data_IF_132300809034
#
_entry.id   IF_132300809034
#
_cell.length_a   1.000
_cell.length_b   1.000
_cell.length_c   1.000
_cell.angle_alpha   90.00
_cell.angle_beta   90.00
_cell.angle_gamma   90.00
#
_symmetry.space_group_name_H-M   'P 1'
#
loop_
_entity.id
_entity.type
_entity.pdbx_description
1 polymer ?
#
# COMPACT_ATOMS: atom_id res chain seq x y z
N UNK A 1 2.90 -26.82 63.29
CA UNK A 1 1.58 -27.69 63.77
C UNK A 1 0.40 -26.60 63.66
N UNK A 2 -0.87 -27.36 63.39
CA UNK A 2 -1.70 -26.76 63.28
C UNK A 2 -2.91 -26.05 61.67
N UNK A 3 -2.72 -26.72 61.21
CA UNK A 3 -3.92 -26.56 59.80
C UNK A 3 -5.31 -26.60 60.64
N UNK A 4 -6.07 -25.74 60.55
CA UNK A 4 -7.46 -25.75 60.25
C UNK A 4 -8.07 -25.09 58.64
N UNK A 5 -8.80 -25.79 58.07
CA UNK A 5 -9.56 -25.40 56.93
C UNK A 5 -11.02 -25.19 57.66
N UNK A 6 -11.98 -23.94 56.88
CA UNK A 6 -13.16 -24.05 56.71
C UNK A 6 -13.48 -23.44 55.84
N UNK A 7 -14.66 -24.24 54.58
CA UNK A 7 -15.51 -23.57 53.76
C UNK A 7 -16.45 -22.66 54.10
N UNK A 8 -16.85 -21.65 53.12
CA UNK A 8 -18.03 -21.40 52.88
C UNK A 8 -18.41 -20.99 51.21
N UNK A 9 -18.58 -21.64 50.43
CA UNK A 9 -19.94 -21.86 49.96
C UNK A 9 -20.59 -20.49 49.53
N UNK A 10 -20.06 -20.43 48.28
CA UNK A 10 -21.60 -19.71 47.31
C UNK A 10 -22.08 -18.40 47.12
N UNK A 11 -22.05 -17.75 46.05
CA UNK A 11 -22.85 -16.65 45.66
C UNK A 11 -22.73 -16.30 43.95
N UNK A 12 -23.36 -17.36 43.42
CA UNK A 12 -23.37 -17.57 41.99
C UNK A 12 -24.83 -16.77 42.00
N UNK A 13 -24.31 -14.86 41.09
CA UNK A 13 -26.08 -14.59 40.61
C UNK A 13 -25.28 -13.75 39.72
N UNK A 14 -25.80 -13.73 38.51
CA UNK A 14 -26.19 -12.59 37.32
C UNK A 14 -24.85 -12.16 36.63
N UNK A 15 -25.15 -12.56 35.68
CA UNK A 15 -24.49 -12.31 34.50
C UNK A 15 -25.04 -10.54 34.41
N UNK A 16 -24.05 -9.91 33.72
CA UNK A 16 -24.93 -9.47 32.16
C UNK A 16 -23.52 -8.95 31.14
N UNK A 17 -23.82 -9.70 30.10
CA UNK A 17 -23.33 -9.14 28.90
C UNK A 17 -22.36 -8.09 28.30
N UNK A 18 -21.33 -8.78 28.19
CA UNK A 18 -20.69 -8.52 26.98
C UNK A 18 -19.08 -8.78 26.86
N UNK A 19 -19.11 -9.53 25.75
CA UNK A 19 -18.20 -10.28 25.59
C UNK A 19 -16.60 -8.86 25.56
N UNK A 20 -16.03 -8.62 26.05
CA UNK A 20 -14.48 -7.98 26.38
C UNK A 20 -13.29 -9.35 25.53
N UNK A 21 -13.89 -9.24 24.72
CA UNK A 21 -12.50 -9.03 23.57
C UNK A 21 -11.00 -8.89 23.96
N UNK A 22 -10.17 -9.38 24.17
CA UNK A 22 -8.54 -9.46 24.18
C UNK A 22 -8.59 -8.49 23.03
N UNK A 23 -8.04 -6.84 23.43
CA UNK A 23 -7.23 -6.54 22.37
C UNK A 23 -5.96 -6.61 22.12
N UNK A 24 -6.14 -8.30 20.88
CA UNK A 24 -4.73 -8.51 20.49
C UNK A 24 -4.40 -6.86 20.24
N UNK A 25 -3.24 -6.65 20.76
CA UNK A 25 -2.12 -5.91 20.96
C UNK A 25 -1.22 -5.83 18.70
N UNK A 26 -2.50 -5.38 18.38
CA UNK A 26 -1.12 -5.31 17.20
C UNK A 26 -0.58 -4.01 17.37
N UNK A 27 0.74 -4.62 18.08
CA UNK A 27 1.58 -3.79 17.63
C UNK A 27 2.23 -3.01 16.80
N UNK A 28 1.72 -1.41 16.62
CA UNK A 28 2.07 -0.34 15.95
C UNK A 28 3.30 -0.49 15.57
N UNK A 29 4.16 -1.28 15.14
CA UNK A 29 5.47 -1.22 15.27
C UNK A 29 5.71 -0.20 14.26
N UNK A 30 6.35 1.06 15.06
CA UNK A 30 7.40 1.93 13.92
C UNK A 30 8.25 1.57 13.07
N UNK A 31 7.87 1.62 11.65
CA UNK A 31 8.67 1.35 10.18
C UNK A 31 10.27 1.80 10.97
N UNK A 32 10.73 0.82 11.40
CA UNK A 32 12.25 0.41 11.59
C UNK A 32 13.05 0.79 10.90
N UNK A 33 14.03 1.51 10.53
CA UNK A 33 14.92 1.65 9.88
C UNK A 33 15.96 0.50 9.52
N UNK A 34 15.12 -1.07 9.52
CA UNK A 34 16.23 -2.33 9.24
C UNK A 34 15.84 -2.47 7.98
N UNK A 35 17.21 -3.42 7.31
CA UNK A 35 17.29 -4.24 5.95
C UNK A 35 16.08 -4.16 5.05
N UNK A 36 16.37 -3.67 4.06
CA UNK A 36 15.40 -3.67 2.85
C UNK A 36 15.04 -5.50 2.69
N UNK A 37 13.66 -5.74 2.61
CA UNK A 37 13.18 -6.77 2.38
C UNK A 37 11.88 -6.97 1.39
N UNK A 38 11.84 -7.67 0.77
CA UNK A 38 11.11 -8.12 -0.46
C UNK A 38 9.68 -7.32 0.13
N UNK A 39 9.37 -7.43 1.34
CA UNK A 39 7.58 -7.26 1.71
C UNK A 39 8.09 -6.04 1.87
N UNK A 40 9.02 -5.52 2.49
CA UNK A 40 9.34 -3.84 3.20
C UNK A 40 9.09 -2.83 1.96
N UNK A 41 9.45 -3.72 0.72
CA UNK A 41 9.14 -2.60 -0.67
C UNK A 41 8.23 -2.59 -1.43
N UNK A 42 8.20 -4.46 -1.57
CA UNK A 42 6.29 -4.23 -1.73
C UNK A 42 4.96 -3.19 -0.99
N UNK A 43 5.31 -3.36 0.25
CA UNK A 43 4.33 -2.46 1.10
C UNK A 43 4.59 -0.88 0.73
N UNK A 44 6.14 -0.38 0.59
CA UNK A 44 6.76 0.90 0.10
C UNK A 44 5.67 0.95 -1.00
N UNK A 45 5.82 0.33 -2.10
CA UNK A 45 5.61 0.35 -3.18
C UNK A 45 3.67 0.68 -3.38
N UNK A 46 3.13 -0.09 -2.85
CA UNK A 46 1.96 0.01 -2.33
C UNK A 46 1.41 1.50 -1.76
N UNK A 47 1.86 2.05 -0.89
CA UNK A 47 1.94 3.22 -0.31
C UNK A 47 2.10 4.61 -1.35
N UNK A 48 2.93 3.77 -1.95
CA UNK A 48 3.06 5.24 -3.34
C UNK A 48 2.42 4.98 -4.48
N UNK A 49 1.80 3.90 -4.58
CA UNK A 49 0.23 4.27 -5.83
C UNK A 49 -0.68 4.62 -4.72
N UNK A 50 -1.03 3.99 -3.48
CA UNK A 50 -1.88 5.08 -2.86
C UNK A 50 -1.74 6.46 -2.86
N UNK A 51 -0.55 7.19 -2.33
CA UNK A 51 0.04 8.93 -2.12
C UNK A 51 -0.24 9.17 -4.03
N UNK A 52 -0.22 8.45 -4.54
CA UNK A 52 -0.31 8.66 -6.29
C UNK A 52 -1.90 8.85 -6.42
N UNK A 53 -2.86 8.31 -5.98
CA UNK A 53 -4.38 8.54 -6.19
C UNK A 53 -4.61 9.79 -4.98
N UNK A 54 -4.50 10.15 -3.53
CA UNK A 54 -4.28 11.17 -3.33
C UNK A 54 -3.63 12.42 -3.25
N UNK A 55 -2.88 12.20 -4.72
CA UNK A 55 -2.19 13.72 -5.11
C UNK A 55 -3.21 13.86 -6.36
N UNK A 56 -3.97 12.84 -6.63
CA UNK A 56 -5.18 13.35 -7.76
C UNK A 56 -6.09 13.79 -7.06
N UNK A 57 -6.87 13.09 -6.02
CA UNK A 57 -7.66 13.58 -5.12
C UNK A 57 -7.77 14.93 -5.19
N UNK A 58 -6.48 15.62 -4.61
CA UNK A 58 -6.41 16.83 -4.10
C UNK A 58 -6.59 17.74 -5.26
N UNK A 59 -6.07 17.74 -6.45
CA UNK A 59 -6.39 18.55 -7.17
C UNK A 59 -7.90 19.32 -7.65
N UNK A 60 -8.04 20.29 -7.70
CA UNK A 60 -9.08 21.08 -7.74
C UNK A 60 -9.09 22.50 -8.27
N UNK A 61 -7.98 22.70 -8.54
CA UNK A 61 -7.75 24.36 -9.37
C UNK A 61 -6.29 23.80 -9.62
N UNK A 62 -5.89 25.25 -10.61
CA UNK A 62 -4.50 25.77 -10.98
C UNK A 62 -3.77 25.19 -10.17
N UNK A 63 -3.23 26.10 -8.83
CA UNK A 63 -2.47 25.77 -7.88
C UNK A 63 -2.05 24.30 -7.37
N UNK A 64 -3.57 23.72 -7.00
CA UNK A 64 -3.14 22.37 -6.81
C UNK A 64 -2.73 21.72 -7.54
N UNK A 65 -2.75 21.92 -8.85
CA UNK A 65 -2.38 21.14 -10.28
C UNK A 65 -0.64 20.80 -9.87
N UNK A 66 -0.60 22.48 -10.28
CA UNK A 66 1.46 22.81 -9.99
C UNK A 66 1.71 22.12 -9.02
N UNK A 67 1.09 22.12 -7.53
CA UNK A 67 1.30 21.17 -6.78
C UNK A 67 1.64 19.42 -6.83
N UNK A 68 0.63 19.18 -7.93
CA UNK A 68 0.43 17.74 -8.27
C UNK A 68 1.57 17.47 -9.12
N UNK A 69 1.74 18.10 -9.90
CA UNK A 69 2.80 18.07 -11.08
C UNK A 69 3.79 17.69 -10.14
N UNK A 70 4.59 18.31 -9.33
CA UNK A 70 5.61 18.40 -8.27
C UNK A 70 5.72 16.48 -7.65
N UNK A 71 4.33 16.65 -7.23
CA UNK A 71 4.42 15.56 -6.06
C UNK A 71 4.35 14.21 -6.72
N UNK A 72 3.74 14.18 -7.99
CA UNK A 72 3.44 13.48 -9.18
C UNK A 72 4.67 12.54 -9.92
N UNK A 73 5.86 13.65 -9.89
CA UNK A 73 7.09 13.89 -10.41
C UNK A 73 8.11 12.75 -9.30
N UNK A 74 7.80 13.30 -8.01
CA UNK A 74 8.70 12.76 -6.95
C UNK A 74 8.11 11.16 -6.86
N UNK A 75 6.93 10.82 -6.69
CA UNK A 75 6.32 9.48 -7.07
C UNK A 75 7.17 8.96 -7.61
N UNK A 76 7.34 9.29 -8.97
CA UNK A 76 8.10 8.57 -10.03
C UNK A 76 9.18 8.24 -9.80
N UNK A 77 10.45 9.11 -8.96
CA UNK A 77 11.41 8.97 -8.65
C UNK A 77 11.69 8.15 -7.19
N UNK A 78 10.51 8.18 -6.63
CA UNK A 78 10.66 7.45 -5.49
C UNK A 78 10.60 5.59 -5.85
N UNK A 79 9.39 5.38 -6.86
CA UNK A 79 9.16 4.10 -7.38
C UNK A 79 10.90 3.67 -7.81
N UNK A 80 11.65 4.46 -8.67
CA UNK A 80 12.99 4.15 -9.18
C UNK A 80 13.75 4.04 -8.45
N UNK A 81 13.80 4.77 -6.89
CA UNK A 81 14.46 4.44 -5.85
C UNK A 81 14.38 3.00 -5.23
N UNK A 82 13.03 2.82 -5.34
CA UNK A 82 12.85 1.40 -4.19
C UNK A 82 12.49 0.16 -5.77
N UNK A 83 12.58 0.97 -7.19
CA UNK A 83 13.38 -0.24 -7.98
C UNK A 83 14.93 -0.73 -7.74
N UNK A 84 15.46 0.17 -7.39
CA UNK A 84 17.36 0.31 -7.18
C UNK A 84 17.66 0.05 -6.15
N UNK A 85 16.55 -0.12 -5.02
CA UNK A 85 16.46 -1.08 -3.64
C UNK A 85 16.03 -2.44 -4.09
N UNK A 86 15.20 -2.91 -4.83
CA UNK A 86 14.83 -4.34 -5.04
C UNK A 86 15.39 -5.25 -5.83
N UNK A 87 16.32 -4.20 -6.74
CA UNK A 87 17.15 -5.13 -7.69
C UNK A 87 18.53 -5.24 -6.78
N UNK A 88 19.07 -5.20 -5.63
CA UNK A 88 20.16 -5.23 -4.94
C UNK A 88 19.60 -6.78 -4.22
N UNK A 89 18.72 -6.85 -3.94
CA UNK A 89 18.07 -8.25 -3.26
C UNK A 89 17.84 -9.46 -3.71
N UNK A 90 17.89 -10.80 -3.30
CA UNK A 90 17.59 -11.81 -4.40
C UNK A 90 15.98 -11.88 -4.49
N UNK A 91 16.05 -12.61 -5.96
CA UNK A 91 14.92 -12.79 -6.56
C UNK A 91 13.83 -13.67 -5.25
N UNK A 92 12.50 -13.06 -5.57
CA UNK A 92 11.35 -14.15 -4.51
C UNK A 92 11.47 -15.14 -5.65
N UNK A 93 10.71 -16.29 -4.31
CA UNK A 93 10.40 -17.23 -5.35
C UNK A 93 9.10 -17.36 -6.09
N UNK A 94 8.82 -18.27 -6.63
CA UNK A 94 7.24 -18.41 -7.14
C UNK A 94 6.11 -18.42 -6.21
N UNK A 95 6.59 -18.74 -5.40
CA UNK A 95 5.12 -18.86 -3.78
C UNK A 95 5.24 -17.02 -3.44
N UNK A 96 6.63 -16.83 -3.20
CA UNK A 96 6.42 -15.26 -2.66
C UNK A 96 5.71 -14.45 -3.68
N UNK A 97 6.01 -14.08 -5.24
CA UNK A 97 5.38 -13.38 -5.98
C UNK A 97 4.09 -13.80 -6.26
N UNK A 98 3.54 -14.86 -6.13
CA UNK A 98 2.33 -15.21 -5.82
C UNK A 98 1.72 -14.89 -4.34
N UNK A 99 2.09 -14.73 -3.93
CA UNK A 99 1.47 -13.81 -2.34
C UNK A 99 1.50 -12.18 -2.70
N UNK A 100 2.25 -12.15 -3.15
CA UNK A 100 2.96 -10.83 -3.38
C UNK A 100 1.74 -10.14 -4.14
N UNK A 101 1.65 -11.02 -5.39
CA UNK A 101 0.18 -10.15 -6.57
C UNK A 101 -0.90 -10.36 -5.63
N UNK A 102 -1.51 -11.20 -5.01
CA UNK A 102 -2.71 -11.32 -4.57
C UNK A 102 -2.55 -10.35 -3.42
N UNK A 103 -1.57 -9.84 -2.71
CA UNK A 103 -2.10 -8.57 -2.03
C UNK A 103 -1.78 -7.33 -2.96
N UNK A 104 -1.04 -7.05 -3.76
CA UNK A 104 -1.32 -6.20 -4.72
C UNK A 104 -2.89 -5.93 -4.96
N UNK A 105 -3.12 -7.18 -5.83
CA UNK A 105 -4.71 -7.18 -6.44
C UNK A 105 -5.54 -6.66 -5.53
N UNK A 106 -5.45 -7.06 -4.34
CA UNK A 106 -6.22 -6.65 -3.25
C UNK A 106 -6.67 -5.10 -2.84
N UNK A 107 -4.79 -4.84 -3.16
CA UNK A 107 -4.57 -3.53 -2.92
C UNK A 107 -5.22 -2.54 -4.18
N UNK A 108 -5.09 -2.82 -5.59
CA UNK A 108 -5.42 -2.55 -6.79
C UNK A 108 -7.54 -2.52 -6.80
N UNK A 109 -8.07 -3.67 -5.80
CA UNK A 109 -9.46 -3.65 -5.46
C UNK A 109 -9.39 -2.51 -4.66
N UNK A 110 -9.31 -2.32 -3.76
CA UNK A 110 -9.12 -1.01 -2.09
C UNK A 110 -9.08 0.06 -3.22
N UNK A 111 -8.23 0.29 -4.04
CA UNK A 111 -7.67 1.90 -4.47
C UNK A 111 -8.38 2.03 -6.22
N UNK A 112 -8.74 1.26 -6.73
CA UNK A 112 -9.33 0.70 -7.90
C UNK A 112 -10.50 2.03 -8.07
N UNK A 113 -11.69 1.77 -7.43
CA UNK A 113 -12.48 2.90 -7.39
C UNK A 113 -12.41 4.41 -7.31
N UNK A 114 -11.68 4.74 -6.29
CA UNK A 114 -10.93 5.64 -6.05
C UNK A 114 -9.95 6.46 -7.12
N UNK A 115 -9.13 5.66 -7.73
CA UNK A 115 -8.38 6.05 -8.70
C UNK A 115 -9.24 6.24 -9.97
N UNK A 116 -10.22 5.30 -10.06
CA UNK A 116 -11.03 5.81 -11.27
C UNK A 116 -11.99 7.17 -11.14
N UNK A 117 -12.39 7.18 -9.69
CA UNK A 117 -13.20 8.39 -9.78
C UNK A 117 -12.39 9.87 -9.56
N UNK A 118 -11.07 10.30 -9.14
CA UNK A 118 -9.87 10.69 -9.16
C UNK A 118 -9.74 10.97 -10.85
N UNK A 119 -9.76 9.97 -11.59
CA UNK A 119 -9.61 10.42 -12.78
C UNK A 119 -10.68 10.74 -13.95
N UNK A 120 -11.89 10.58 -13.41
CA UNK A 120 -13.40 11.01 -13.93
C UNK A 120 -13.26 12.52 -13.97
N UNK A 121 -12.83 12.59 -12.56
CA UNK A 121 -13.09 13.98 -11.70
C UNK A 121 -12.23 15.28 -12.76
N UNK A 122 -11.10 14.24 -13.04
CA UNK A 122 -9.91 15.18 -13.88
C UNK A 122 -10.59 15.60 -15.12
N UNK A 123 -11.24 14.86 -15.80
CA UNK A 123 -11.19 14.79 -17.44
C UNK A 123 -12.50 15.50 -17.87
N UNK A 124 -13.31 16.27 -16.59
CA UNK A 124 -14.41 17.30 -16.41
C UNK A 124 -13.46 18.28 -16.13
N UNK A 125 -12.28 18.68 -16.09
CA UNK A 125 -11.39 19.63 -15.91
C UNK A 125 -10.15 19.60 -16.85
N UNK A 126 -10.71 19.56 -18.03
CA UNK A 126 -9.49 20.03 -19.25
C UNK A 126 -8.09 20.05 -19.37
N UNK A 127 -8.13 21.57 -19.03
CA UNK A 127 -7.00 22.04 -18.48
C UNK A 127 -5.97 21.18 -17.30
N UNK A 128 -6.59 20.85 -16.12
CA UNK A 128 -5.79 20.15 -15.50
C UNK A 128 -5.98 19.22 -15.83
N UNK A 129 -6.55 18.23 -16.13
CA UNK A 129 -6.43 17.07 -17.00
C UNK A 129 -5.03 17.26 -17.82
N UNK A 130 -4.69 17.84 -19.00
CA UNK A 130 -3.70 18.00 -19.83
C UNK A 130 -2.16 18.17 -18.85
N UNK A 131 -2.18 19.17 -17.71
CA UNK A 131 -1.23 19.30 -17.26
C UNK A 131 -0.68 18.11 -15.90
N UNK A 132 -1.73 17.52 -15.18
CA UNK A 132 -1.51 16.83 -14.81
C UNK A 132 -1.06 15.38 -15.54
N UNK A 133 -1.88 15.14 -16.45
CA UNK A 133 -1.47 14.05 -17.53
C UNK A 133 -0.01 13.95 -18.19
N UNK A 134 0.63 15.20 -18.48
CA UNK A 134 1.71 15.41 -18.69
C UNK A 134 2.86 14.52 -17.47
N UNK A 135 2.04 14.78 -16.21
CA UNK A 135 2.99 14.70 -15.22
C UNK A 135 3.23 13.01 -15.06
N UNK A 136 1.98 12.48 -15.18
CA UNK A 136 1.66 11.01 -15.49
C UNK A 136 2.20 10.27 -16.68
N UNK A 137 2.66 11.16 -17.49
CA UNK A 137 3.34 10.13 -18.42
C UNK A 137 4.76 10.11 -18.82
N UNK A 138 5.56 11.26 -17.42
CA UNK A 138 6.64 11.32 -17.13
C UNK A 138 6.72 10.29 -15.66
N UNK A 139 5.99 10.12 -15.07
CA UNK A 139 5.63 9.17 -14.43
C UNK A 139 5.84 7.40 -14.99
N UNK A 140 5.40 7.28 -16.17
CA UNK A 140 5.01 5.99 -16.62
C UNK A 140 6.31 5.94 -17.63
N UNK A 141 7.16 6.59 -18.12
CA UNK A 141 8.40 6.79 -18.29
C UNK A 141 9.24 6.14 -17.36
N UNK A 142 9.44 6.12 -16.34
CA UNK A 142 10.05 6.28 -14.92
C UNK A 142 9.80 4.84 -14.71
N UNK A 143 8.67 4.30 -14.51
CA UNK A 143 7.89 2.96 -14.42
C UNK A 143 8.21 1.99 -15.28
N UNK A 144 8.31 2.60 -16.50
CA UNK A 144 8.84 1.23 -17.25
C UNK A 144 10.11 1.02 -17.23
N UNK A 145 11.36 2.19 -17.15
CA UNK A 145 12.65 1.95 -17.01
C UNK A 145 12.31 0.73 -15.22
N UNK A 146 11.51 1.40 -14.32
CA UNK A 146 11.93 0.00 -13.32
C UNK A 146 10.69 -1.22 -13.86
N UNK A 147 10.23 -1.16 -15.04
CA UNK A 147 9.14 -2.47 -15.41
C UNK A 147 9.54 -3.78 -15.18
N UNK A 148 11.19 -4.28 -15.82
CA UNK A 148 11.55 -5.19 -16.01
C UNK A 148 11.69 -5.13 -14.04
N UNK A 149 12.09 -4.77 -13.18
CA UNK A 149 12.73 -5.00 -11.90
C UNK A 149 11.31 -5.37 -11.21
N UNK A 150 10.08 -4.34 -10.89
CA UNK A 150 8.81 -4.43 -10.77
C UNK A 150 8.38 -6.11 -11.41
N UNK A 151 8.82 -6.33 -12.76
CA UNK A 151 8.04 -7.58 -13.14
C UNK A 151 8.96 -8.85 -12.50
N UNK A 152 10.04 -8.49 -12.66
CA UNK A 152 11.06 -9.85 -12.15
C UNK A 152 10.66 -10.14 -10.11
N UNK A 153 10.20 -9.47 -9.47
CA UNK A 153 9.73 -9.17 -8.25
C UNK A 153 8.18 -9.53 -7.65
N UNK A 154 7.40 -8.97 -8.86
CA UNK A 154 6.06 -8.82 -8.41
C UNK A 154 4.96 -9.68 -9.39
N UNK A 155 5.89 -9.78 -10.38
CA UNK A 155 4.95 -10.00 -11.91
C UNK A 155 4.95 -11.86 -11.97
N UNK A 156 4.04 -12.51 -12.21
CA UNK A 156 4.23 -13.99 -12.02
C UNK A 156 4.41 -14.96 -13.68
N UNK A 157 5.19 -14.01 -14.14
CA UNK A 157 5.72 -14.85 -15.37
C UNK A 157 4.75 -15.05 -16.47
N UNK A 158 3.35 -14.95 -16.27
CA UNK A 158 2.30 -15.04 -16.86
C UNK A 158 2.45 -13.50 -17.76
N UNK A 159 3.17 -14.04 -18.68
CA UNK A 159 3.00 -13.00 -20.31
C UNK A 159 1.61 -13.74 -20.32
N UNK A 160 0.65 -13.24 -20.26
CA UNK A 160 -0.69 -13.49 -21.16
C UNK A 160 -0.49 -13.29 -23.01
N UNK A 161 0.08 -14.22 -23.02
CA UNK A 161 0.37 -14.99 -24.51
C UNK A 161 -1.27 -14.59 -25.24
N UNK A 162 -1.77 -13.36 -25.73
CA UNK A 162 -2.84 -13.45 -26.95
C UNK A 162 -2.04 -13.17 -27.95
#
# INVERSE_FOLDING_TARGET
MKLKLLCCAIAVMALPMWATAEPETEAKTPAAKGADTVDALANETMAKLNQLIVILESVKDEASADKAVKDIDQVGNDMLAISKRLSKLDKPSDQKKAELEKKFAAKVQEFGPRAGAAMMNMLEREELAIKVGKAMEGVGEKMEQAGKVFEDYFGNGETQEG
#
